data_IF_468352294055
#
_entry.id   IF_468352294055
#
_cell.length_a   1.000
_cell.length_b   1.000
_cell.length_c   1.000
_cell.angle_alpha   90.00
_cell.angle_beta   90.00
_cell.angle_gamma   90.00
#
_symmetry.space_group_name_H-M   'P 1'
#
loop_
_entity.id
_entity.type
_entity.pdbx_description
1 polymer ?
#
# COMPACT_ATOMS: atom_id res chain seq x y z
N UNK A 1 7.35 25.09 -72.82
CA UNK A 1 6.91 23.77 -72.49
C UNK A 1 7.04 22.47 -71.30
N UNK A 2 6.46 22.82 -69.96
CA UNK A 2 6.67 21.36 -69.21
C UNK A 2 7.90 20.91 -68.25
N UNK A 3 7.81 20.53 -67.12
CA UNK A 3 7.29 21.13 -65.69
C UNK A 3 7.87 21.28 -64.62
N UNK A 4 7.80 21.74 -63.61
CA UNK A 4 8.84 21.62 -62.87
C UNK A 4 7.85 20.81 -61.65
N UNK A 5 9.05 19.93 -61.44
CA UNK A 5 8.51 18.70 -60.33
C UNK A 5 8.48 18.97 -58.91
N UNK A 6 7.54 19.76 -58.37
CA UNK A 6 7.89 19.93 -57.14
C UNK A 6 7.60 18.50 -56.27
N UNK A 7 8.64 17.99 -55.94
CA UNK A 7 8.19 16.93 -54.67
C UNK A 7 7.68 17.55 -53.18
N UNK A 8 6.63 17.71 -52.93
CA UNK A 8 6.13 17.47 -51.44
C UNK A 8 6.22 16.35 -50.60
N UNK A 9 7.34 16.47 -49.94
CA UNK A 9 7.59 15.27 -48.44
C UNK A 9 6.44 16.14 -47.26
N UNK A 10 5.45 15.34 -47.17
CA UNK A 10 4.72 15.56 -46.45
C UNK A 10 5.05 14.41 -45.03
N UNK A 11 5.51 15.05 -44.14
CA UNK A 11 5.84 14.78 -43.11
C UNK A 11 5.06 14.09 -42.51
N UNK A 12 4.57 12.80 -42.09
CA UNK A 12 3.99 12.28 -40.99
C UNK A 12 3.99 12.21 -39.56
N UNK A 13 3.76 13.62 -39.06
CA UNK A 13 3.88 13.39 -37.93
C UNK A 13 2.55 12.43 -36.88
N UNK A 14 3.58 11.92 -36.56
CA UNK A 14 2.91 10.51 -35.29
C UNK A 14 2.59 11.38 -34.13
N UNK A 15 1.42 11.55 -33.78
CA UNK A 15 1.23 11.68 -32.03
C UNK A 15 1.79 10.49 -31.95
N UNK A 16 3.27 11.20 -30.99
CA UNK A 16 3.58 10.00 -30.06
C UNK A 16 2.81 9.89 -28.31
N UNK A 17 1.08 9.36 -28.68
CA UNK A 17 0.43 9.06 -27.31
C UNK A 17 1.69 8.50 -26.50
N UNK A 18 2.48 9.46 -25.37
CA UNK A 18 3.12 8.81 -24.41
C UNK A 18 2.13 7.96 -23.51
N UNK A 19 2.37 7.05 -23.38
CA UNK A 19 1.55 6.06 -22.27
C UNK A 19 2.02 6.85 -20.95
N UNK A 20 1.15 7.68 -20.33
CA UNK A 20 1.38 8.07 -18.88
C UNK A 20 1.51 6.83 -17.91
N UNK A 21 2.64 6.42 -17.71
CA UNK A 21 2.95 5.51 -16.86
C UNK A 21 2.73 5.77 -15.74
N UNK A 22 1.22 6.08 -14.98
CA UNK A 22 1.06 6.15 -13.74
C UNK A 22 1.63 4.81 -13.12
N UNK A 23 2.68 5.38 -12.15
CA UNK A 23 3.38 4.89 -10.75
C UNK A 23 2.44 3.95 -10.73
N UNK A 24 1.83 2.30 -10.42
CA UNK A 24 1.50 1.87 -9.63
C UNK A 24 1.45 2.04 -7.91
N UNK A 25 0.57 2.57 -7.40
CA UNK A 25 0.58 3.32 -5.96
C UNK A 25 1.68 2.63 -5.33
N UNK A 26 2.19 3.64 -4.45
CA UNK A 26 2.85 2.33 -3.67
C UNK A 26 2.19 1.60 -2.74
N UNK A 27 2.26 0.34 -2.35
CA UNK A 27 2.14 -0.61 -2.23
C UNK A 27 1.71 -0.49 -0.40
N UNK A 28 2.60 0.36 0.44
CA UNK A 28 2.79 1.00 1.37
C UNK A 28 1.63 2.05 1.69
N UNK A 29 1.51 2.94 0.70
CA UNK A 29 0.15 3.79 1.11
C UNK A 29 -1.15 3.09 1.11
N UNK A 30 -1.42 1.79 0.62
CA UNK A 30 -2.41 1.37 1.39
C UNK A 30 -3.15 0.55 2.32
N UNK A 31 -1.55 0.76 3.56
CA UNK A 31 -1.96 0.57 4.83
C UNK A 31 -1.52 1.44 5.73
N UNK A 32 -1.43 1.45 7.20
CA UNK A 32 -1.22 2.33 7.91
C UNK A 32 0.46 2.03 8.01
N UNK A 33 1.21 3.17 8.55
CA UNK A 33 2.82 2.38 8.38
C UNK A 33 2.78 2.05 10.00
N UNK A 34 1.94 2.63 11.27
CA UNK A 34 1.75 1.78 12.40
C UNK A 34 0.78 1.78 12.98
N UNK A 35 0.16 0.46 13.90
CA UNK A 35 -1.14 -0.07 14.49
C UNK A 35 -0.40 -0.07 15.75
N UNK A 36 -1.52 0.44 16.37
CA UNK A 36 -1.53 0.51 18.08
C UNK A 36 -2.76 -0.38 18.66
N UNK A 37 -1.75 -1.57 19.50
CA UNK A 37 -2.88 -2.66 19.94
C UNK A 37 -2.30 -2.84 21.68
N UNK A 38 -3.81 -2.69 22.65
CA UNK A 38 -3.80 -3.41 23.69
C UNK A 38 -3.73 -4.82 23.33
N UNK A 39 -2.53 -5.46 24.65
CA UNK A 39 -2.62 -7.00 25.01
C UNK A 39 -2.12 -6.81 26.34
N UNK A 40 -2.96 -7.19 27.10
CA UNK A 40 -2.52 -7.40 28.47
C UNK A 40 -2.34 -6.32 28.84
N UNK A 41 -2.73 -5.62 29.18
CA UNK A 41 -2.62 -3.77 29.64
C UNK A 41 -1.71 -2.82 28.98
N UNK A 42 -0.88 -3.48 28.08
CA UNK A 42 -0.05 -3.25 27.63
C UNK A 42 -0.14 -2.83 26.82
N UNK A 43 -0.11 -1.30 25.91
CA UNK A 43 -0.10 -0.71 24.88
C UNK A 43 0.91 -0.72 23.67
N UNK A 44 1.28 -1.81 22.62
CA UNK A 44 1.91 -2.34 21.81
C UNK A 44 2.39 -1.60 20.58
N UNK A 45 3.20 -0.63 19.76
CA UNK A 45 3.55 -0.49 18.44
C UNK A 45 3.66 -1.28 17.50
N UNK A 46 3.05 -1.51 16.67
CA UNK A 46 3.52 -2.66 15.56
C UNK A 46 3.70 -1.99 14.24
N UNK A 47 4.51 -2.07 13.64
CA UNK A 47 5.01 -1.09 12.79
C UNK A 47 5.18 -2.17 11.36
N UNK A 48 4.63 -1.64 10.24
CA UNK A 48 4.26 -2.25 9.37
C UNK A 48 6.16 -2.51 8.67
N UNK A 49 6.15 -3.49 8.35
CA UNK A 49 7.69 -4.30 7.75
C UNK A 49 7.98 -4.65 6.48
N UNK A 50 6.96 -5.78 6.11
CA UNK A 50 6.94 -5.95 4.50
C UNK A 50 5.16 -5.93 4.47
N UNK A 51 5.30 -5.51 2.79
CA UNK A 51 3.79 -5.89 2.26
C UNK A 51 4.15 -7.19 0.95
N UNK A 52 3.69 -8.04 0.55
CA UNK A 52 3.83 -9.02 -0.37
C UNK A 52 3.06 -8.91 -1.39
N UNK A 53 3.15 -9.62 -3.06
CA UNK A 53 2.17 -9.29 -3.63
C UNK A 53 1.05 -9.28 -3.96
N UNK A 54 0.34 -10.30 -3.07
CA UNK A 54 -0.52 -10.44 -2.45
C UNK A 54 -1.91 -9.97 -1.50
N UNK A 55 -0.60 -8.62 -1.40
CA UNK A 55 -1.81 -7.98 -0.66
C UNK A 55 -1.70 -8.22 0.98
N UNK A 56 -0.71 -9.11 1.38
CA UNK A 56 -0.69 -9.29 2.91
C UNK A 56 0.28 -8.01 3.44
N UNK A 57 0.32 -7.43 4.04
CA UNK A 57 0.98 -6.74 5.20
C UNK A 57 1.19 -7.29 6.46
N UNK A 58 2.99 -7.43 6.83
CA UNK A 58 3.59 -7.62 8.09
C UNK A 58 3.74 -6.92 9.03
N UNK A 59 3.23 -6.70 9.90
CA UNK A 59 3.40 -5.83 10.91
C UNK A 59 4.50 -6.53 12.58
N UNK A 60 5.38 -5.80 12.88
CA UNK A 60 6.15 -6.39 14.34
C UNK A 60 6.31 -5.23 15.13
N UNK A 61 5.80 -5.66 16.49
CA UNK A 61 6.57 -4.76 17.62
C UNK A 61 7.73 -5.40 18.06
N UNK A 62 8.20 -4.89 19.10
CA UNK A 62 9.51 -5.25 20.01
C UNK A 62 9.32 -6.70 20.74
N UNK A 63 10.32 -7.74 20.94
CA UNK A 63 9.93 -8.81 21.44
C UNK A 63 9.72 -10.06 20.16
N UNK A 64 9.42 -9.93 19.35
CA UNK A 64 9.25 -10.66 18.36
C UNK A 64 7.55 -10.87 18.32
N UNK A 65 7.10 -9.81 18.66
CA UNK A 65 5.30 -10.13 18.92
C UNK A 65 5.04 -9.53 17.44
N UNK A 66 4.55 -10.74 16.76
CA UNK A 66 4.30 -10.38 15.32
C UNK A 66 2.86 -10.91 14.94
N UNK A 67 2.23 -9.68 13.60
CA UNK A 67 0.94 -10.11 13.29
C UNK A 67 0.76 -9.78 11.75
N UNK A 68 -0.01 -9.48 10.75
CA UNK A 68 -0.68 -9.75 9.62
C UNK A 68 -2.02 -9.61 9.74
N UNK A 69 -2.01 -8.00 8.40
CA UNK A 69 -3.46 -7.49 8.48
C UNK A 69 -3.15 -7.82 6.84
N UNK A 70 -4.08 -7.94 6.10
CA UNK A 70 -4.56 -7.82 4.57
C UNK A 70 -6.07 -7.00 4.53
N UNK A 71 -6.16 -6.09 2.91
CA UNK A 71 -7.05 -5.15 2.61
C UNK A 71 -7.98 -5.17 3.15
N UNK A 72 -8.49 -7.03 2.58
CA UNK A 72 -10.35 -6.83 2.56
C UNK A 72 -10.32 -7.96 3.72
N UNK A 73 -9.03 -8.16 4.81
CA UNK A 73 -9.13 -8.94 6.36
C UNK A 73 -8.79 -8.66 7.37
N UNK A 74 -9.29 -9.24 8.43
CA UNK A 74 -8.86 -9.10 9.52
C UNK A 74 -7.35 -9.10 9.84
N UNK A 75 -7.26 -8.41 11.00
CA UNK A 75 -5.64 -8.53 11.91
C UNK A 75 -5.48 -10.08 11.97
N UNK A 76 -4.49 -10.76 12.26
CA UNK A 76 -4.06 -11.94 12.73
C UNK A 76 -2.53 -11.76 13.31
N UNK A 77 -2.70 -12.84 14.54
CA UNK A 77 -1.45 -12.70 15.27
C UNK A 77 -0.59 -13.42 14.76
N UNK A 78 0.67 -13.78 14.78
CA UNK A 78 1.62 -14.90 14.42
C UNK A 78 2.29 -15.16 15.15
N UNK A 79 1.48 -16.72 15.62
CA UNK A 79 2.56 -17.77 16.63
C UNK A 79 2.20 -17.96 18.05
N UNK A 80 0.70 -16.65 18.02
CA UNK A 80 0.11 -17.06 18.96
C UNK A 80 -1.49 -16.74 19.20
N UNK A 81 -2.26 -17.48 19.52
CA UNK A 81 -3.87 -17.24 18.94
C UNK A 81 -4.65 -15.96 19.71
N UNK A 82 -3.73 -15.34 20.66
CA UNK A 82 -3.83 -13.99 21.26
C UNK A 82 -3.51 -12.65 20.41
N UNK A 83 -4.18 -11.87 19.77
CA UNK A 83 -3.82 -11.25 19.15
C UNK A 83 -4.44 -9.29 19.35
N UNK A 84 -4.47 -9.44 20.93
CA UNK A 84 -5.32 -8.32 21.58
C UNK A 84 -6.21 -7.25 20.73
N UNK A 85 -6.28 -6.38 21.15
CA UNK A 85 -7.34 -5.24 21.19
C UNK A 85 -7.66 -5.32 19.28
N UNK A 86 -6.57 -5.63 18.91
CA UNK A 86 -6.60 -5.09 16.75
C UNK A 86 -7.27 -6.54 16.03
N UNK A 87 -6.71 -7.54 16.84
CA UNK A 87 -7.07 -9.09 16.36
C UNK A 87 -8.67 -9.06 15.83
N UNK A 88 -8.73 -9.22 14.20
CA UNK A 88 -9.98 -9.35 13.81
C UNK A 88 -10.43 -8.46 13.02
N UNK A 89 -10.10 -7.43 13.44
CA UNK A 89 -10.08 -5.66 12.89
C UNK A 89 -9.31 -5.67 11.05
N UNK A 90 -10.37 -5.20 10.38
CA UNK A 90 -9.38 -5.19 9.24
C UNK A 90 -9.09 -3.21 9.04
N UNK A 91 -8.38 -2.87 7.99
CA UNK A 91 -7.61 -1.71 8.15
C UNK A 91 -8.87 -0.48 8.40
N UNK A 92 -9.70 -0.39 7.94
CA UNK A 92 -10.70 0.55 8.04
C UNK A 92 -11.43 0.74 9.62
N UNK A 93 -11.63 -0.64 10.17
CA UNK A 93 -11.77 -0.67 11.39
C UNK A 93 -10.64 -0.09 12.64
N UNK A 94 -9.61 -0.64 11.91
CA UNK A 94 -8.10 -0.31 12.91
C UNK A 94 -8.35 1.64 12.54
N UNK A 95 -8.81 2.08 11.17
CA UNK A 95 -8.56 3.67 11.49
C UNK A 95 -9.34 4.31 11.67
N UNK A 96 -10.72 3.71 11.91
CA UNK A 96 -12.23 4.54 12.18
C UNK A 96 -12.18 4.75 14.50
N UNK A 97 -11.28 3.16 14.91
CA UNK A 97 -10.85 2.71 15.81
C UNK A 97 -9.98 3.77 16.55
N UNK A 98 -9.03 5.00 15.90
CA UNK A 98 -7.94 5.69 15.70
C UNK A 98 -6.81 4.34 16.46
N UNK A 99 -6.98 3.02 15.90
CA UNK A 99 -5.53 2.42 16.41
C UNK A 99 -4.54 2.64 14.84
N UNK A 100 -4.91 2.80 13.72
CA UNK A 100 -4.07 3.58 12.96
C UNK A 100 -3.49 4.09 12.92
N UNK A 101 -2.16 4.78 12.50
CA UNK A 101 -1.26 5.89 12.04
C UNK A 101 -0.81 5.51 10.39
N UNK A 102 -1.51 6.53 9.73
CA UNK A 102 -0.86 6.63 8.39
C UNK A 102 0.49 7.65 8.50
N UNK A 103 1.42 7.42 7.83
CA UNK A 103 2.26 8.33 6.85
C UNK A 103 1.47 8.88 5.33
N UNK A 104 1.16 9.94 5.69
CA UNK A 104 1.08 10.35 4.59
C UNK A 104 2.46 11.24 3.78
N UNK A 105 2.36 11.13 2.35
CA UNK A 105 3.42 11.93 1.79
C UNK A 105 2.95 13.12 1.48
N UNK A 106 3.95 14.17 1.67
CA UNK A 106 3.60 15.73 1.84
C UNK A 106 3.85 16.10 0.66
#
# INVERSE_FOLDING_TARGET
>A
MSKSLTLLLVAASAPAFGSVALAEGNLFDQFPFAVACEYKGTQHAFYLSKVTADGTATYLASDNFAGTITLGGGAKAVGTEQGGSCLGKTVEELRESGQARDIRAN
#
